data_IF_143039188680
#
_entry.id   IF_143039188680
#
_cell.length_a   1.000
_cell.length_b   1.000
_cell.length_c   1.000
_cell.angle_alpha   90.00
_cell.angle_beta   90.00
_cell.angle_gamma   90.00
#
_symmetry.space_group_name_H-M   'P 1'
#
loop_
_entity.id
_entity.type
_entity.pdbx_description
1 polymer ?
#
# COMPACT_ATOMS: atom_id res chain seq x y z
N UNK A 1 22.82 -58.99 -76.39
CA UNK A 1 22.50 -57.69 -75.49
C UNK A 1 21.50 -58.73 -73.77
N UNK A 2 22.05 -59.00 -73.57
CA UNK A 2 21.27 -60.51 -72.27
C UNK A 2 21.93 -60.85 -70.97
N UNK A 3 22.85 -60.21 -70.74
CA UNK A 3 23.74 -60.47 -69.96
C UNK A 3 23.98 -59.45 -68.63
N UNK A 4 23.38 -58.16 -68.50
CA UNK A 4 23.62 -57.00 -68.58
C UNK A 4 22.38 -56.78 -67.11
N UNK A 5 21.36 -57.64 -68.05
CA UNK A 5 20.05 -57.43 -66.42
C UNK A 5 20.11 -58.14 -65.14
N UNK A 6 20.70 -59.66 -65.61
CA UNK A 6 21.12 -60.73 -64.13
C UNK A 6 21.49 -59.88 -63.30
N UNK A 7 22.61 -59.26 -63.48
CA UNK A 7 23.78 -58.70 -62.75
C UNK A 7 23.02 -57.61 -61.80
N UNK A 8 22.10 -57.11 -61.95
CA UNK A 8 21.43 -56.29 -61.45
C UNK A 8 20.52 -56.60 -60.67
N UNK A 9 19.84 -57.77 -60.66
CA UNK A 9 18.90 -58.01 -60.24
C UNK A 9 19.33 -59.35 -58.51
N UNK A 10 20.41 -59.59 -58.76
CA UNK A 10 21.13 -60.38 -57.54
C UNK A 10 21.75 -59.23 -56.67
N UNK A 11 22.13 -58.44 -56.95
CA UNK A 11 22.79 -57.01 -56.13
C UNK A 11 21.03 -56.56 -55.59
N UNK A 12 20.51 -57.01 -55.19
CA UNK A 12 19.21 -55.89 -54.43
C UNK A 12 18.21 -57.08 -53.27
N UNK A 13 19.08 -58.40 -53.35
CA UNK A 13 18.32 -59.42 -51.74
C UNK A 13 19.74 -59.52 -50.57
N UNK A 14 20.42 -58.63 -51.00
CA UNK A 14 21.19 -58.37 -49.30
C UNK A 14 21.77 -57.26 -48.51
N UNK A 15 20.14 -56.66 -48.45
CA UNK A 15 20.40 -55.33 -46.94
C UNK A 15 19.37 -56.23 -46.32
N UNK A 16 18.74 -57.43 -45.87
CA UNK A 16 18.87 -57.52 -44.55
C UNK A 16 19.56 -57.10 -43.71
N UNK A 17 18.98 -55.92 -43.24
CA UNK A 17 19.91 -55.36 -41.69
C UNK A 17 19.84 -56.29 -40.91
N UNK A 18 20.62 -57.07 -40.38
CA UNK A 18 19.93 -57.90 -38.95
C UNK A 18 19.22 -57.41 -38.54
N UNK A 19 18.02 -58.01 -38.22
CA UNK A 19 17.18 -57.67 -37.05
C UNK A 19 17.61 -58.41 -35.92
N UNK A 20 18.73 -58.14 -35.68
CA UNK A 20 19.18 -58.36 -34.30
C UNK A 20 18.33 -58.03 -32.89
N UNK A 21 17.19 -58.40 -32.91
CA UNK A 21 16.20 -58.56 -31.99
C UNK A 21 17.51 -58.39 -30.60
N UNK A 22 17.05 -56.52 -29.91
CA UNK A 22 17.70 -56.10 -28.49
C UNK A 22 17.99 -57.27 -27.83
N UNK A 23 19.64 -57.55 -27.50
CA UNK A 23 19.60 -58.23 -26.31
C UNK A 23 19.23 -58.35 -25.22
N UNK A 24 18.83 -59.38 -24.62
CA UNK A 24 18.23 -59.45 -23.22
C UNK A 24 19.02 -57.99 -22.39
N UNK A 25 20.51 -57.75 -22.23
CA UNK A 25 21.04 -57.07 -21.32
C UNK A 25 21.24 -55.80 -21.73
N UNK A 26 21.34 -55.87 -23.05
CA UNK A 26 21.07 -54.14 -23.43
C UNK A 26 19.63 -53.90 -23.24
N UNK A 27 18.48 -54.29 -23.48
CA UNK A 27 17.20 -53.70 -22.86
C UNK A 27 17.07 -53.72 -21.62
N UNK A 28 17.62 -54.46 -20.58
CA UNK A 28 17.90 -53.97 -18.96
C UNK A 28 18.53 -52.95 -18.81
N UNK A 29 19.60 -52.77 -19.91
CA UNK A 29 20.42 -51.15 -19.49
C UNK A 29 19.72 -49.79 -19.66
N UNK A 30 18.92 -50.56 -21.20
CA UNK A 30 17.58 -49.44 -21.45
C UNK A 30 16.75 -48.95 -20.53
N UNK A 31 16.18 -49.89 -19.74
CA UNK A 31 15.21 -49.93 -18.97
C UNK A 31 16.14 -49.26 -17.81
N UNK A 32 16.78 -49.80 -17.33
CA UNK A 32 17.46 -49.19 -16.44
C UNK A 32 17.95 -47.39 -16.75
N UNK A 33 18.58 -47.34 -17.24
CA UNK A 33 18.58 -45.45 -17.53
C UNK A 33 16.99 -44.93 -17.70
N UNK A 34 16.24 -45.59 -18.12
CA UNK A 34 14.72 -44.75 -18.34
C UNK A 34 14.73 -44.62 -16.95
N UNK A 35 14.29 -45.54 -16.07
CA UNK A 35 13.88 -45.74 -14.96
C UNK A 35 14.30 -44.81 -14.09
N UNK A 36 15.86 -44.86 -14.15
CA UNK A 36 16.89 -43.47 -13.68
C UNK A 36 16.19 -42.06 -14.04
N UNK A 37 16.19 -41.99 -15.28
CA UNK A 37 15.78 -40.76 -15.88
C UNK A 37 14.44 -40.36 -14.86
N UNK A 38 13.55 -40.96 -15.24
CA UNK A 38 11.89 -41.24 -14.88
C UNK A 38 12.26 -40.96 -13.15
N UNK A 39 12.79 -41.41 -12.82
CA UNK A 39 12.69 -40.91 -10.97
C UNK A 39 13.43 -39.75 -10.54
N UNK A 40 14.24 -39.42 -11.02
CA UNK A 40 15.16 -38.05 -11.52
C UNK A 40 14.13 -37.05 -11.69
N UNK A 41 13.35 -37.18 -12.68
CA UNK A 41 12.19 -36.42 -13.58
C UNK A 41 11.00 -36.08 -12.94
N UNK A 42 10.55 -37.29 -11.98
CA UNK A 42 9.58 -37.00 -10.73
C UNK A 42 10.07 -36.03 -9.89
N UNK A 43 10.70 -36.25 -9.53
CA UNK A 43 11.40 -35.63 -8.42
C UNK A 43 11.50 -34.12 -8.42
N UNK A 44 12.24 -33.86 -9.81
CA UNK A 44 12.04 -32.16 -10.03
C UNK A 44 10.66 -31.60 -10.40
N UNK A 45 10.20 -32.39 -10.65
CA UNK A 45 8.59 -32.13 -11.68
C UNK A 45 7.79 -31.71 -9.98
N UNK A 46 7.43 -32.38 -8.91
CA UNK A 46 7.31 -31.94 -7.83
C UNK A 46 7.95 -31.28 -6.60
N UNK A 47 9.26 -30.86 -6.96
CA UNK A 47 10.04 -29.69 -6.59
C UNK A 47 9.84 -28.32 -7.26
N UNK A 48 9.48 -28.57 -8.29
CA UNK A 48 9.02 -27.14 -9.50
C UNK A 48 7.96 -27.16 -8.81
N UNK A 49 7.05 -27.81 -9.19
CA UNK A 49 5.08 -27.24 -8.00
C UNK A 49 5.62 -26.88 -6.57
N UNK A 50 5.88 -27.30 -5.65
CA UNK A 50 6.08 -26.66 -4.40
C UNK A 50 6.41 -25.20 -4.40
N UNK A 51 7.36 -25.21 -5.29
CA UNK A 51 8.27 -23.90 -5.42
C UNK A 51 7.17 -22.87 -6.27
N UNK A 52 6.83 -23.45 -7.08
CA UNK A 52 6.03 -22.70 -8.26
C UNK A 52 4.69 -22.04 -6.80
N UNK A 53 3.77 -23.21 -6.02
CA UNK A 53 3.00 -22.61 -4.91
C UNK A 53 3.44 -21.89 -3.95
N UNK A 54 4.36 -21.98 -3.49
CA UNK A 54 5.50 -21.03 -2.58
C UNK A 54 5.29 -19.92 -3.09
N UNK A 55 6.13 -19.61 -4.72
CA UNK A 55 6.08 -18.08 -5.40
C UNK A 55 4.71 -17.34 -5.21
N UNK A 56 4.08 -18.31 -6.13
CA UNK A 56 2.31 -17.66 -6.04
C UNK A 56 1.91 -16.90 -4.81
N UNK A 57 1.78 -17.56 -3.26
CA UNK A 57 1.42 -17.04 -2.62
C UNK A 57 2.60 -16.12 -1.64
N UNK A 58 3.95 -16.00 -2.39
CA UNK A 58 4.12 -15.05 -1.38
C UNK A 58 3.84 -13.69 -2.59
N UNK A 59 3.78 -13.78 -3.90
CA UNK A 59 3.47 -12.58 -4.66
C UNK A 59 2.43 -12.26 -4.36
N UNK A 60 0.98 -13.23 -4.18
CA UNK A 60 -0.39 -12.13 -4.05
C UNK A 60 -0.19 -12.22 -2.20
N UNK A 61 0.17 -12.59 -1.34
CA UNK A 61 0.79 -11.54 -0.06
C UNK A 61 1.61 -10.19 0.19
N UNK A 62 1.89 -10.34 -1.14
CA UNK A 62 2.71 -9.35 -1.35
C UNK A 62 1.76 -8.07 -2.05
N UNK A 63 1.02 -8.54 -2.86
CA UNK A 63 0.46 -7.45 -3.58
C UNK A 63 -0.90 -7.11 -2.62
N UNK A 64 -1.22 -8.14 -1.79
CA UNK A 64 -2.59 -7.54 -1.04
C UNK A 64 -1.93 -6.55 0.42
N UNK A 65 -0.57 -6.84 0.54
CA UNK A 65 0.01 -5.59 1.09
C UNK A 65 0.04 -4.46 0.32
N UNK A 66 0.84 -4.64 -0.94
CA UNK A 66 0.96 -3.30 -1.41
C UNK A 66 -0.62 -2.90 -2.05
N UNK A 67 -1.42 -3.26 -2.27
CA UNK A 67 -2.96 -2.61 -2.09
C UNK A 67 -3.15 -1.88 -1.27
N UNK A 68 -2.66 -2.23 0.33
CA UNK A 68 -3.21 -1.69 1.38
C UNK A 68 -2.38 -0.14 1.90
N UNK A 69 -1.36 -0.22 1.37
CA UNK A 69 -0.33 0.39 1.54
C UNK A 69 -0.68 1.34 0.14
N UNK A 70 -1.39 1.54 -0.40
CA UNK A 70 -1.36 2.25 -1.55
C UNK A 70 -2.78 2.85 -1.21
N UNK A 71 -4.10 2.40 -1.00
CA UNK A 71 -5.26 2.94 -0.21
C UNK A 71 -4.52 3.84 1.07
N UNK A 72 -3.76 3.40 1.78
CA UNK A 72 -2.87 4.46 3.10
C UNK A 72 -2.34 5.25 2.92
N UNK A 73 -1.93 5.14 1.92
CA UNK A 73 -0.79 6.54 1.05
C UNK A 73 -1.78 7.47 0.11
N UNK A 74 -2.71 7.07 0.02
CA UNK A 74 -3.89 8.11 -0.79
C UNK A 74 -4.41 8.88 0.29
N UNK A 75 -4.82 7.95 1.35
CA UNK A 75 -5.19 8.84 2.47
C UNK A 75 -4.54 9.74 3.08
N UNK A 76 -3.15 9.28 3.20
CA UNK A 76 -2.02 10.18 3.94
C UNK A 76 -2.05 11.84 2.71
N UNK A 77 -2.30 11.13 1.62
CA UNK A 77 -1.87 12.24 0.55
C UNK A 77 -3.56 13.79 0.74
N UNK A 78 -4.44 12.71 0.97
CA UNK A 78 -6.23 13.65 1.09
C UNK A 78 -5.81 14.28 2.50
N UNK A 79 -5.11 14.02 3.37
CA UNK A 79 -4.98 14.03 4.63
C UNK A 79 -4.12 15.85 4.86
N UNK A 80 -3.64 15.85 3.42
CA UNK A 80 -2.80 17.23 3.38
C UNK A 80 -4.00 18.36 3.91
N UNK A 81 -5.77 17.73 3.43
CA UNK A 81 -7.06 18.34 4.06
C UNK A 81 -7.10 17.66 5.56
N UNK A 82 -6.45 18.70 6.43
CA UNK A 82 -6.44 18.37 7.90
C UNK A 82 -7.35 19.16 8.08
N UNK A 83 -8.80 18.63 8.90
CA UNK A 83 -10.53 19.09 8.94
C UNK A 83 -10.16 20.54 8.84
N UNK A 84 -10.41 21.35 7.52
CA UNK A 84 -10.50 22.77 7.63
C UNK A 84 -11.73 23.34 7.47
N UNK A 85 -11.86 23.81 9.57
CA UNK A 85 -13.03 24.69 9.68
C UNK A 85 -12.61 25.70 8.37
N UNK A 86 -13.60 26.02 7.84
CA UNK A 86 -14.25 26.92 6.88
C UNK A 86 -14.86 27.40 7.33
N UNK A 87 -15.12 28.96 7.04
CA UNK A 87 -16.15 29.76 7.25
C UNK A 87 -16.15 30.83 6.66
N UNK A 88 -16.66 31.90 6.12
CA UNK A 88 -16.35 33.21 4.84
C UNK A 88 -16.18 34.25 6.27
N UNK A 89 -16.05 35.60 5.42
CA UNK A 89 -16.31 36.53 6.15
C UNK A 89 -17.96 37.19 6.35
N UNK A 90 -18.43 37.58 7.32
CA UNK A 90 -19.81 37.71 7.17
C UNK A 90 -19.70 39.83 7.34
N UNK A 91 -18.33 40.64 7.28
CA UNK A 91 -18.35 41.95 7.26
C UNK A 91 -17.26 41.71 6.72
N UNK A 92 -16.61 42.99 6.44
CA UNK A 92 -15.63 43.77 5.53
C UNK A 92 -14.74 43.23 6.76
N UNK A 93 -13.58 43.41 6.46
CA UNK A 93 -12.21 43.21 7.30
C UNK A 93 -11.13 44.31 6.55
N UNK A 94 -11.06 45.30 7.17
CA UNK A 94 -9.85 46.51 6.74
C UNK A 94 -8.68 45.66 6.83
N UNK A 95 -7.72 46.09 6.15
CA UNK A 95 -6.13 45.72 6.69
C UNK A 95 -5.99 46.70 7.78
N UNK A 96 -4.81 46.11 8.48
CA UNK A 96 -5.05 46.69 9.95
C UNK A 96 -5.67 46.22 10.80
N UNK A 97 -7.00 45.31 10.90
CA UNK A 97 -7.48 45.18 11.93
C UNK A 97 -7.74 43.40 11.98
N UNK A 98 -7.86 43.45 13.65
CA UNK A 98 -7.16 41.96 14.29
C UNK A 98 -8.86 41.25 14.80
N UNK A 99 -9.77 42.29 14.06
CA UNK A 99 -10.86 41.04 14.36
C UNK A 99 -11.18 40.73 13.06
N UNK A 100 -11.98 39.43 13.12
CA UNK A 100 -13.01 38.98 11.81
C UNK A 100 -14.76 38.72 12.74
N UNK A 101 -15.02 39.13 11.60
CA UNK A 101 -16.58 38.23 11.74
C UNK A 101 -16.74 37.29 10.72
N UNK A 102 -17.31 35.88 11.38
CA UNK A 102 -17.15 34.94 10.50
C UNK A 102 -18.78 34.43 10.56
N UNK A 103 -19.17 33.74 9.58
CA UNK A 103 -20.68 32.80 9.13
C UNK A 103 -20.94 32.72 10.32
N UNK A 104 -19.81 31.25 10.75
CA UNK A 104 -19.83 31.07 11.91
C UNK A 104 -18.50 30.40 12.48
N UNK A 105 -18.16 30.30 13.66
CA UNK A 105 -16.68 30.28 14.41
C UNK A 105 -16.97 28.70 15.10
N UNK A 106 -17.56 27.58 14.66
CA UNK A 106 -18.00 26.48 15.03
C UNK A 106 -16.47 25.89 14.33
N UNK A 107 -15.64 24.82 15.37
CA UNK A 107 -15.00 24.80 14.59
C UNK A 107 -13.24 24.82 15.13
N UNK A 108 -13.36 26.54 14.81
CA UNK A 108 -12.50 26.91 15.30
C UNK A 108 -11.92 26.90 16.82
N UNK A 109 -10.46 27.61 16.92
CA UNK A 109 -9.78 27.42 18.09
C UNK A 109 -9.19 28.28 18.60
N UNK A 110 -8.75 28.99 19.85
CA UNK A 110 -7.95 29.75 20.30
C UNK A 110 -6.44 29.32 19.20
N UNK A 111 -5.51 29.54 19.18
CA UNK A 111 -4.24 28.99 19.17
C UNK A 111 -4.62 28.06 17.24
N UNK A 112 -5.37 28.42 16.59
CA UNK A 112 -5.66 28.04 15.27
C UNK A 112 -4.87 29.37 14.53
N UNK A 113 -4.08 28.94 13.43
CA UNK A 113 -3.63 29.35 12.70
C UNK A 113 -4.63 29.31 10.84
N UNK A 114 -4.70 31.02 10.83
CA UNK A 114 -5.94 31.73 9.59
C UNK A 114 -5.28 31.74 8.34
N UNK A 115 -5.93 31.04 7.21
CA UNK A 115 -5.63 31.76 5.98
C UNK A 115 -6.97 32.64 5.75
N UNK A 116 -6.94 33.89 5.64
CA UNK A 116 -7.76 35.16 5.47
C UNK A 116 -8.00 34.83 3.93
N UNK A 117 -9.13 34.94 2.91
CA UNK A 117 -8.74 35.10 1.50
C UNK A 117 -7.88 35.13 0.98
N UNK A 118 -7.19 36.62 0.24
CA UNK A 118 -6.14 36.37 -0.27
C UNK A 118 -4.70 37.25 1.09
N UNK A 119 -5.03 37.01 2.07
CA UNK A 119 -4.29 37.60 2.86
C UNK A 119 -2.85 36.69 3.01
N UNK A 120 -1.64 37.65 3.25
CA UNK A 120 -0.13 36.78 3.22
C UNK A 120 0.11 36.96 4.49
N UNK A 121 -0.30 37.15 5.57
CA UNK A 121 0.01 37.14 6.83
C UNK A 121 -0.41 36.24 7.75
N UNK A 122 0.79 35.07 7.96
CA UNK A 122 0.24 34.37 9.43
C UNK A 122 -0.49 34.45 10.54
N UNK A 123 -1.74 34.60 10.01
CA UNK A 123 -2.70 35.12 11.53
C UNK A 123 -3.22 33.88 12.26
N UNK A 124 -3.02 34.40 13.42
CA UNK A 124 -3.13 33.46 14.53
C UNK A 124 -4.63 33.73 15.39
N UNK A 125 -5.37 32.50 15.97
CA UNK A 125 -6.87 33.23 16.95
C UNK A 125 -5.83 33.30 18.25
N UNK A 126 -6.69 34.41 18.54
CA UNK A 126 -6.06 34.93 19.82
C UNK A 126 -7.28 34.92 20.86
N UNK A 127 -8.40 34.84 20.68
CA UNK A 127 -10.05 35.30 21.31
C UNK A 127 -11.26 34.60 20.43
N UNK A 128 -11.89 33.39 20.54
CA UNK A 128 -13.11 33.64 20.22
C UNK A 128 -14.40 34.26 20.63
N UNK A 129 -15.61 34.76 20.47
CA UNK A 129 -16.52 35.38 21.20
C UNK A 129 -17.60 35.14 20.13
N UNK A 130 -18.24 34.46 20.44
CA UNK A 130 -19.53 33.96 19.31
C UNK A 130 -18.50 33.86 17.91
N UNK A 131 -19.68 34.29 16.89
CA UNK A 131 -18.70 34.84 15.67
C UNK A 131 -17.70 35.36 15.18
N UNK A 132 -17.29 36.13 16.33
CA UNK A 132 -16.17 37.08 16.27
C UNK A 132 -14.68 35.98 16.71
N UNK A 133 -13.83 36.06 15.53
CA UNK A 133 -12.75 36.17 15.89
C UNK A 133 -11.36 36.75 15.86
N UNK A 134 -10.39 36.87 16.90
CA UNK A 134 -9.75 38.28 17.19
C UNK A 134 -8.30 37.04 16.58
N UNK A 135 -7.61 37.96 16.00
CA UNK A 135 -5.97 37.51 15.89
C UNK A 135 -5.27 37.91 16.69
N UNK A 136 -4.24 37.64 16.40
CA UNK A 136 -2.74 38.14 17.48
C UNK A 136 -2.01 38.61 16.28
N UNK A 137 -2.44 38.88 15.43
CA UNK A 137 -1.65 40.07 14.45
C UNK A 137 -2.62 40.35 13.67
N UNK A 138 -2.72 42.14 13.51
CA UNK A 138 -3.29 42.61 12.32
C UNK A 138 -3.14 42.15 10.36
N UNK A 139 -4.29 41.94 10.18
CA UNK A 139 -4.53 41.59 8.67
C UNK A 139 -3.77 42.62 7.58
N UNK A 140 -2.54 41.82 6.70
CA UNK A 140 -1.90 42.54 5.78
C UNK A 140 -2.75 43.52 4.87
N UNK A 141 -3.57 42.62 4.29
CA UNK A 141 -4.72 42.78 2.94
C UNK A 141 -6.12 42.87 3.54
N UNK A 142 -6.84 43.94 3.08
CA UNK A 142 -8.51 44.11 3.37
C UNK A 142 -9.33 43.01 2.45
N UNK A 143 -10.10 42.30 3.35
CA UNK A 143 -11.02 41.32 2.70
C UNK A 143 -12.50 41.69 2.98
N UNK A 144 -13.11 41.31 1.66
CA UNK A 144 -14.42 41.73 1.59
C UNK A 144 -15.22 40.41 2.01
N UNK A 145 -16.26 40.72 2.07
CA UNK A 145 -17.58 39.81 2.92
C UNK A 145 -17.84 38.77 1.77
N UNK A 146 -17.73 36.98 2.23
CA UNK A 146 -17.63 35.90 1.62
C UNK A 146 -16.32 35.77 0.87
N UNK A 147 -15.37 36.10 1.65
CA UNK A 147 -13.78 35.58 1.53
C UNK A 147 -13.65 34.67 2.33
N UNK A 148 -13.10 34.04 2.62
CA UNK A 148 -12.91 32.31 3.08
C UNK A 148 -11.49 32.48 3.80
N UNK A 149 -12.31 32.00 5.19
CA UNK A 149 -11.41 32.18 6.82
C UNK A 149 -11.16 30.67 7.17
N UNK A 150 -10.09 30.27 6.76
CA UNK A 150 -9.67 28.62 7.28
C UNK A 150 -8.64 28.60 8.08
N UNK A 151 -8.73 27.42 8.84
CA UNK A 151 -8.33 27.16 10.02
C UNK A 151 -7.04 26.19 9.02
N UNK A 152 -5.36 26.49 9.17
CA UNK A 152 -4.37 25.89 8.74
C UNK A 152 -4.04 25.09 9.87
N UNK A 153 -3.79 23.83 10.15
CA UNK A 153 -3.00 23.26 10.82
C UNK A 153 -2.92 23.16 11.71
N UNK A 154 -4.05 21.97 12.10
CA UNK A 154 -4.58 21.34 13.43
C UNK A 154 -3.60 20.14 13.49
N UNK A 155 -2.59 19.90 14.14
CA UNK A 155 -2.17 18.65 15.06
C UNK A 155 -2.24 18.64 16.49
N UNK A 156 -2.58 19.78 16.83
CA UNK A 156 -2.14 19.95 18.38
C UNK A 156 -2.65 19.30 19.23
N UNK A 157 -4.31 19.03 18.94
CA UNK A 157 -5.46 18.74 19.44
C UNK A 157 -5.28 16.87 20.02
N UNK A 158 -4.05 16.05 19.37
CA UNK A 158 -3.71 15.22 19.95
C UNK A 158 -2.42 14.89 19.84
N UNK A 159 -1.76 14.34 21.11
CA UNK A 159 -0.20 13.84 21.11
C UNK A 159 0.18 13.17 20.26
N UNK A 160 1.34 13.18 19.54
CA UNK A 160 1.86 12.86 18.32
C UNK A 160 1.46 13.96 17.13
N UNK A 161 0.70 14.80 17.23
CA UNK A 161 0.66 15.15 16.01
C UNK A 161 -0.25 15.09 14.95
N UNK A 162 0.07 15.69 13.80
CA UNK A 162 -0.39 14.74 12.41
C UNK A 162 0.37 13.54 12.48
N UNK A 163 0.52 12.54 12.72
CA UNK A 163 1.23 11.28 12.61
C UNK A 163 -0.01 10.61 13.24
N UNK A 164 -1.04 11.16 14.61
CA UNK A 164 -1.60 10.37 15.90
C UNK A 164 -3.05 10.97 14.83
N UNK A 165 -3.49 12.27 14.16
CA UNK A 165 -4.49 12.43 13.42
C UNK A 165 -4.55 11.72 11.92
N UNK A 166 -3.16 11.11 11.32
CA UNK A 166 -3.13 10.38 10.50
C UNK A 166 -3.82 8.57 11.05
N UNK A 167 -3.23 8.53 11.57
CA UNK A 167 -3.42 7.42 12.24
C UNK A 167 -4.70 7.10 12.63
N UNK A 168 -5.31 8.41 13.44
CA UNK A 168 -7.36 8.03 13.34
C UNK A 168 -8.29 7.86 12.37
N UNK A 169 -7.29 8.32 11.14
CA UNK A 169 -8.36 8.29 9.87
C UNK A 169 -7.86 7.16 8.92
N UNK A 170 -7.14 6.84 9.18
CA UNK A 170 -6.49 4.98 8.49
C UNK A 170 -7.56 4.59 7.86
N UNK A 171 -8.03 3.98 7.02
CA UNK A 171 -9.67 3.03 7.00
C UNK A 171 -8.91 1.93 6.99
N UNK A 172 -10.10 0.84 7.28
CA UNK A 172 -9.57 -0.39 7.68
C UNK A 172 -9.23 -1.36 6.51
N UNK A 173 -8.36 -2.30 7.13
CA UNK A 173 -7.48 -3.03 5.97
C UNK A 173 -8.73 -4.01 5.24
N UNK A 174 -7.95 -4.33 4.07
CA UNK A 174 -8.76 -5.26 3.00
C UNK A 174 -9.29 -6.69 3.74
N UNK A 175 -10.62 -6.93 3.35
CA UNK A 175 -11.02 -8.22 3.95
C UNK A 175 -11.06 -7.79 5.33
N UNK A 176 -11.46 -7.05 5.74
CA UNK A 176 -11.61 -6.91 7.23
C UNK A 176 -12.99 -8.21 7.85
N UNK A 177 -12.41 -8.34 9.28
CA UNK A 177 -13.39 -9.24 9.88
C UNK A 177 -13.58 -8.54 11.08
N UNK A 178 -13.21 -7.43 11.98
CA UNK A 178 -13.28 -6.98 13.01
C UNK A 178 -14.39 -6.02 12.85
N UNK A 179 -15.23 -5.39 13.03
CA UNK A 179 -16.32 -4.38 12.89
C UNK A 179 -15.85 -3.16 14.06
N UNK A 180 -14.62 -2.65 13.90
CA UNK A 180 -13.87 -1.43 14.33
C UNK A 180 -14.27 -0.13 13.76
N UNK A 181 -13.92 0.84 14.56
CA UNK A 181 -13.90 2.19 13.67
C UNK A 181 -12.87 2.27 13.20
N UNK A 182 -11.12 1.61 12.79
CA UNK A 182 -10.32 1.40 12.37
C UNK A 182 -9.90 0.05 12.28
N UNK A 183 -10.26 -1.08 11.98
CA UNK A 183 -9.97 -2.32 12.13
C UNK A 183 -8.56 -2.19 11.46
N UNK A 184 -7.85 -3.43 11.85
CA UNK A 184 -6.22 -3.77 11.96
C UNK A 184 -5.87 -5.05 11.18
N UNK A 185 -7.12 -6.02 11.42
CA UNK A 185 -7.26 -7.44 10.92
C UNK A 185 -7.95 -7.79 9.50
N UNK A 186 -7.53 -8.24 8.61
CA UNK A 186 -8.07 -9.23 7.88
C UNK A 186 -7.53 -10.40 7.15
N UNK A 187 -8.54 -10.98 6.32
CA UNK A 187 -8.68 -12.65 6.21
C UNK A 187 -8.90 -12.89 4.76
N UNK A 188 -8.23 -13.02 3.92
CA UNK A 188 -8.23 -13.53 2.13
C UNK A 188 -7.69 -14.73 1.94
N UNK A 189 -8.58 -15.57 1.16
CA UNK A 189 -8.21 -16.84 0.80
C UNK A 189 -7.18 -16.56 -0.59
N UNK A 190 -6.18 -17.44 -0.51
CA UNK A 190 -4.60 -17.12 -1.34
C UNK A 190 -4.39 -18.16 -1.14
N UNK A 191 -4.21 -18.95 -2.75
CA UNK A 191 -4.14 -20.18 -3.18
C UNK A 191 -4.57 -21.30 -2.26
N UNK A 192 -5.81 -21.04 -2.07
CA UNK A 192 -6.67 -22.00 -1.50
C UNK A 192 -6.36 -21.99 0.23
N UNK A 193 -5.65 -21.33 0.61
CA UNK A 193 -5.54 -21.44 2.24
C UNK A 193 -5.84 -19.73 2.93
N UNK A 194 -6.35 -19.68 3.96
CA UNK A 194 -6.90 -18.44 4.74
C UNK A 194 -5.60 -17.65 5.07
N UNK A 195 -5.63 -16.82 4.58
CA UNK A 195 -4.14 -15.77 5.49
C UNK A 195 -5.31 -14.91 6.38
N UNK A 196 -3.90 -14.19 6.98
CA UNK A 196 -4.68 -12.94 7.70
C UNK A 196 -3.44 -11.93 7.53
N UNK A 197 -3.98 -10.98 7.04
CA UNK A 197 -3.23 -9.57 7.45
C UNK A 197 -3.47 -8.86 8.59
N UNK A 198 -2.28 -8.49 9.30
CA UNK A 198 -2.38 -7.62 10.48
C UNK A 198 -1.44 -6.38 10.25
N UNK A 199 -2.13 -4.92 10.50
CA UNK A 199 -1.25 -4.04 10.98
C UNK A 199 -1.39 -3.18 12.43
N UNK A 200 -0.20 -2.76 12.33
CA UNK A 200 0.08 -2.22 13.40
C UNK A 200 0.34 -1.06 13.22
N UNK A 201 -0.07 0.00 13.92
CA UNK A 201 0.11 1.80 14.10
C UNK A 201 0.76 1.91 15.36
N UNK A 202 2.22 2.71 15.12
CA UNK A 202 2.72 3.24 16.31
C UNK A 202 2.76 4.64 15.84
N UNK A 203 3.01 5.90 16.93
CA UNK A 203 3.28 7.34 16.51
C UNK A 203 4.25 7.08 17.33
N UNK A 204 5.48 7.90 16.75
CA UNK A 204 7.04 7.78 16.87
C UNK A 204 7.35 9.18 17.06
N UNK A 205 7.43 9.53 17.77
CA UNK A 205 8.17 11.44 18.58
C UNK A 205 9.62 11.40 18.02
N UNK A 206 10.45 11.78 16.95
CA UNK A 206 11.33 11.95 16.42
C UNK A 206 11.89 12.70 15.50
N UNK A 207 12.63 13.64 17.00
CA UNK A 207 12.81 15.84 16.52
C UNK A 207 13.40 15.27 14.83
N UNK A 208 12.91 16.50 14.03
CA UNK A 208 12.24 17.45 14.53
C UNK A 208 10.48 17.42 14.23
N UNK A 209 9.98 16.00 13.81
CA UNK A 209 8.64 15.38 13.48
C UNK A 209 7.80 14.04 14.32
N UNK A 210 6.51 14.05 14.33
CA UNK A 210 5.94 13.11 14.85
C UNK A 210 6.02 12.05 13.37
N UNK A 211 6.63 10.92 13.06
CA UNK A 211 5.98 9.95 12.08
C UNK A 211 5.13 9.14 12.56
N UNK A 212 4.42 8.50 11.63
CA UNK A 212 3.51 7.62 11.64
C UNK A 212 4.31 5.98 11.46
N UNK A 213 4.52 5.17 12.13
CA UNK A 213 4.77 4.07 11.66
C UNK A 213 3.86 2.70 11.57
N UNK A 214 3.87 2.04 10.45
CA UNK A 214 2.87 1.22 9.71
C UNK A 214 4.05 -0.30 9.48
N UNK A 215 3.37 -0.92 10.49
CA UNK A 215 3.92 -2.67 10.09
C UNK A 215 2.55 -3.23 9.40
N UNK A 216 2.97 -3.99 8.36
CA UNK A 216 1.77 -5.01 7.78
C UNK A 216 2.42 -6.31 7.99
N UNK A 217 1.93 -7.55 8.36
CA UNK A 217 2.09 -8.83 8.78
C UNK A 217 1.30 -9.83 7.95
N UNK A 218 1.75 -10.57 6.92
CA UNK A 218 0.46 -11.42 6.68
C UNK A 218 1.05 -13.06 7.15
N UNK A 219 -0.11 -13.14 7.76
CA UNK A 219 -0.26 -15.31 8.59
C UNK A 219 -0.52 -16.11 7.54
N UNK A 220 0.01 -17.22 8.08
CA UNK A 220 -0.65 -18.47 7.41
C UNK A 220 -1.86 -18.97 8.13
N UNK A 221 -2.92 -19.79 7.85
CA UNK A 221 -4.04 -20.47 8.57
C UNK A 221 -3.22 -21.00 9.91
N UNK A 222 -1.83 -21.43 10.11
CA UNK A 222 -1.12 -21.87 11.56
C UNK A 222 -0.49 -20.85 12.15
N UNK A 223 -1.02 -19.42 11.27
CA UNK A 223 0.22 -18.24 12.41
C UNK A 223 1.56 -18.13 11.84
N UNK A 224 1.91 -19.19 10.85
CA UNK A 224 3.28 -18.45 10.29
C UNK A 224 3.55 -17.44 9.57
N UNK A 225 4.03 -16.47 9.87
CA UNK A 225 4.24 -15.31 8.60
C UNK A 225 5.04 -15.57 7.25
N UNK A 226 4.07 -15.29 6.44
CA UNK A 226 4.64 -15.58 4.80
C UNK A 226 5.18 -13.94 4.13
N UNK A 227 4.97 -12.91 4.97
CA UNK A 227 5.18 -11.79 4.47
C UNK A 227 5.04 -10.55 5.51
N UNK A 228 5.97 -9.63 5.68
CA UNK A 228 6.07 -8.63 6.74
C UNK A 228 6.33 -7.32 5.35
N UNK A 229 6.44 -5.99 6.27
CA UNK A 229 6.32 -4.86 5.83
C UNK A 229 6.49 -4.01 6.12
N UNK A 230 7.37 -2.69 6.38
CA UNK A 230 7.52 -1.86 7.24
C UNK A 230 7.32 -0.35 6.66
N UNK A 231 6.98 0.83 7.41
CA UNK A 231 6.37 2.18 6.36
C UNK A 231 6.74 2.84 7.55
N UNK A 232 7.46 4.14 7.01
CA UNK A 232 7.42 5.38 7.91
C UNK A 232 6.45 6.44 7.30
N UNK A 233 5.51 6.56 7.74
CA UNK A 233 4.65 7.98 6.86
C UNK A 233 4.55 9.14 7.89
N UNK A 234 5.37 10.12 7.20
CA UNK A 234 5.44 11.69 7.53
C UNK A 234 3.79 12.31 6.62
N UNK A 235 3.06 12.60 7.10
CA UNK A 235 1.94 13.21 6.24
C UNK A 235 2.15 14.36 6.05
N UNK A 236 1.70 14.66 4.98
CA UNK A 236 2.03 16.16 3.84
C UNK A 236 1.57 17.45 4.39
N UNK A 237 0.72 17.17 5.61
CA UNK A 237 0.07 18.44 6.31
C UNK A 237 1.56 19.07 7.15
N UNK A 238 2.53 18.17 7.57
CA UNK A 238 3.80 18.78 8.34
C UNK A 238 4.08 19.52 7.46
N UNK A 239 4.51 19.23 6.46
CA UNK A 239 5.62 20.21 5.47
C UNK A 239 4.62 21.26 5.46
N UNK A 240 3.72 21.13 4.95
CA UNK A 240 2.50 23.06 4.57
C UNK A 240 2.25 23.25 5.62
N UNK A 241 2.38 22.82 7.11
CA UNK A 241 2.24 23.80 8.73
C UNK A 241 3.33 23.86 9.09
N UNK A 242 4.46 23.27 8.83
CA UNK A 242 6.10 23.75 9.96
C UNK A 242 6.55 25.10 9.10
#
# INVERSE_FOLDING_TARGET
MQNRIEDYLEKRSSFEEPQAGFGLIESIVSILLISLFMLVGLQLAVTSTVMKTRAQRLSEAKNWVQENLERDRQRSSDLSQVSYTMSTLSTNATSGSNTLTVASAAGFQVGDALMVGNDSVNNVISTISGNTITLSSTLGTAQNPGSSVEARCRSDSMTGGFAQYLRSKLLPVLSESNNSGTPNVGTRTVGGEIHSIRRSTAVRNVNPYAVLEINYQVTDASGNTVASFDTEVVPRAYFQCS
#
